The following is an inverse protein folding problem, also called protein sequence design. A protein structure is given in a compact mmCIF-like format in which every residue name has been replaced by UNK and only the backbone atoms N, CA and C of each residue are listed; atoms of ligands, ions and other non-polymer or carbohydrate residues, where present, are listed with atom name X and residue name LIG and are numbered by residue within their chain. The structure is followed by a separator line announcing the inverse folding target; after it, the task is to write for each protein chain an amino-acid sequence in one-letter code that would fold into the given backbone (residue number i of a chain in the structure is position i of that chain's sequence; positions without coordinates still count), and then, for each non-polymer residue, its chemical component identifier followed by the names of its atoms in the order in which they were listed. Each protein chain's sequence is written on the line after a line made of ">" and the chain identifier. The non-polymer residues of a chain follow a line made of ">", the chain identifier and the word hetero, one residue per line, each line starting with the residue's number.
data_IF_027127774498
#
_entry.id   IF_027127774498
#
_cell.length_a   1.000
_cell.length_b   1.000
_cell.length_c   1.000
_cell.angle_alpha   90.00
_cell.angle_beta   90.00
_cell.angle_gamma   90.00
#
_symmetry.space_group_name_H-M   'P 1'
#
loop_
_entity.id
_entity.type
_entity.pdbx_description
1 polymer ?
#
# COMPACT_ATOMS: atom_id res chain seq x y z
N UNK A 1 -23.29 0.19 16.51
CA UNK A 1 -22.28 0.31 15.74
C UNK A 1 -21.68 -1.44 15.79
N UNK A 2 -22.44 -2.53 16.00
CA UNK A 2 -22.28 -3.77 16.66
C UNK A 2 -21.72 -4.88 15.22
N UNK A 3 -21.89 -4.82 14.22
CA UNK A 3 -21.43 -5.98 13.31
C UNK A 3 -20.24 -5.84 13.03
N UNK A 4 -19.51 -4.65 13.61
CA UNK A 4 -17.97 -4.17 12.63
C UNK A 4 -17.14 -5.30 13.60
N UNK A 5 -17.09 -4.90 15.01
CA UNK A 5 -16.66 -5.50 16.09
C UNK A 5 -16.62 -7.34 16.03
N UNK A 6 -17.85 -7.49 15.77
CA UNK A 6 -18.45 -9.16 15.42
C UNK A 6 -17.21 -9.79 14.42
N UNK A 7 -17.65 -8.94 12.94
CA UNK A 7 -16.58 -9.39 11.78
C UNK A 7 -15.14 -9.03 12.04
N UNK A 8 -14.62 -8.12 12.98
CA UNK A 8 -13.23 -8.14 13.46
C UNK A 8 -12.77 -9.35 14.48
N UNK A 9 -13.68 -10.04 15.45
CA UNK A 9 -13.47 -11.22 15.81
C UNK A 9 -13.43 -12.37 15.04
N UNK A 10 -14.01 -12.84 14.14
CA UNK A 10 -13.96 -13.58 13.20
C UNK A 10 -13.01 -13.66 12.63
N UNK A 11 -12.32 -12.33 11.74
CA UNK A 11 -11.50 -11.83 10.94
C UNK A 11 -10.58 -11.20 11.74
N UNK A 12 -9.71 -11.98 13.10
CA UNK A 12 -8.54 -10.92 13.29
C UNK A 12 -7.66 -10.43 12.24
N UNK A 13 -7.73 -10.90 10.64
CA UNK A 13 -6.19 -10.87 9.49
C UNK A 13 -7.00 -10.00 9.12
N UNK A 14 -8.17 -9.40 9.12
CA UNK A 14 -8.86 -8.13 7.92
C UNK A 14 -8.73 -6.91 8.67
N UNK A 15 -8.75 -6.13 7.74
CA UNK A 15 -8.25 -4.54 8.33
C UNK A 15 -9.79 -4.12 8.61
N UNK A 16 -9.64 -2.94 9.54
CA UNK A 16 -11.40 -2.75 9.60
C UNK A 16 -12.00 -1.88 8.45
N UNK A 17 -11.09 -1.35 7.79
CA UNK A 17 -11.62 -0.55 6.42
C UNK A 17 -12.11 -1.99 5.75
N UNK A 18 -12.06 -2.91 5.56
CA UNK A 18 -12.55 -4.07 4.61
C UNK A 18 -13.65 -4.36 5.43
N UNK A 19 -13.81 -4.39 6.60
CA UNK A 19 -15.10 -4.93 7.38
C UNK A 19 -15.90 -3.73 7.18
N UNK A 20 -15.34 -2.69 7.37
CA UNK A 20 -16.62 -1.26 7.29
C UNK A 20 -17.15 -1.19 6.04
N UNK A 21 -15.98 -1.90 4.79
CA UNK A 21 -16.43 -1.30 3.59
C UNK A 21 -17.40 -2.71 3.34
N UNK A 22 -17.14 -3.72 3.61
CA UNK A 22 -18.04 -4.63 3.40
C UNK A 22 -19.66 -4.74 4.32
N UNK A 23 -19.69 -3.63 5.30
CA UNK A 23 -20.67 -3.81 5.95
C UNK A 23 -21.64 -2.32 5.40
N UNK A 24 -20.79 -1.02 4.54
CA UNK A 24 -21.55 -0.49 4.12
C UNK A 24 -22.25 -0.86 2.73
N UNK A 25 -21.52 -1.50 2.30
CA UNK A 25 -22.02 -2.40 0.86
C UNK A 25 -22.80 -3.48 1.23
N UNK A 26 -23.77 -3.84 2.32
CA UNK A 26 -24.14 -4.84 2.97
C UNK A 26 -25.41 -4.01 3.52
N UNK A 27 -25.56 -2.52 3.84
CA UNK A 27 -26.44 -1.78 4.76
C UNK A 27 -26.36 -2.46 6.44
N UNK A 28 -24.94 -2.58 6.89
CA UNK A 28 -24.95 -3.55 8.27
C UNK A 28 -25.29 -4.69 8.57
N UNK A 29 -25.43 -5.31 7.17
CA UNK A 29 -25.88 -6.91 7.51
C UNK A 29 -24.34 -7.31 7.69
N UNK A 30 -23.94 -8.42 8.39
CA UNK A 30 -23.40 -8.99 9.10
C UNK A 30 -23.01 -10.44 7.91
N UNK A 31 -24.17 -11.16 8.11
CA UNK A 31 -23.70 -12.71 6.99
C UNK A 31 -23.54 -12.39 5.82
N UNK A 32 -24.09 -10.97 5.11
CA UNK A 32 -23.74 -10.78 3.82
C UNK A 32 -22.83 -10.02 3.87
N UNK A 33 -21.69 -9.35 4.67
CA UNK A 33 -20.17 -8.63 4.73
C UNK A 33 -19.60 -10.10 4.38
N UNK A 34 -19.99 -11.18 5.64
CA UNK A 34 -19.12 -12.24 5.30
C UNK A 34 -18.99 -12.85 4.22
N UNK A 35 -20.13 -12.96 3.34
CA UNK A 35 -19.66 -13.23 2.11
C UNK A 35 -18.81 -12.38 1.15
N UNK A 36 -19.40 -11.30 1.13
CA UNK A 36 -18.52 -10.53 0.28
C UNK A 36 -17.00 -10.29 1.05
N UNK A 37 -16.73 -10.54 2.51
CA UNK A 37 -15.00 -10.52 2.72
C UNK A 37 -14.39 -11.61 1.89
N UNK A 38 -15.30 -12.87 1.95
CA UNK A 38 -14.87 -13.88 1.57
C UNK A 38 -14.67 -14.16 0.34
N UNK A 39 -15.51 -13.30 -0.96
CA UNK A 39 -14.81 -12.92 -2.39
C UNK A 39 -14.67 -11.76 -2.73
N UNK A 40 -14.20 -10.72 -1.62
CA UNK A 40 -13.78 -9.37 -2.14
C UNK A 40 -12.41 -9.29 -2.05
N UNK A 41 -11.59 -9.27 -3.39
CA UNK A 41 -10.16 -8.95 -3.86
C UNK A 41 -9.70 -7.82 -2.77
N UNK A 42 -8.34 -8.28 -2.05
CA UNK A 42 -8.14 -7.54 -1.22
C UNK A 42 -8.00 -5.92 -1.76
N UNK A 43 -7.79 -4.71 -0.95
CA UNK A 43 -8.20 -3.40 -1.73
C UNK A 43 -6.90 -3.60 -2.41
N UNK A 44 -6.99 -3.00 -3.43
CA UNK A 44 -5.88 -2.79 -4.77
C UNK A 44 -5.47 -1.39 -4.56
N UNK A 45 -4.44 -1.38 -4.40
CA UNK A 45 -3.13 -0.06 -3.58
C UNK A 45 -3.52 0.87 -4.85
N UNK A 46 -3.77 2.55 -4.67
CA UNK A 46 -4.43 3.37 -5.80
C UNK A 46 -3.29 3.22 -6.89
N UNK A 47 -3.26 4.04 -7.93
CA UNK A 47 -2.30 4.20 -9.20
C UNK A 47 -1.25 5.02 -8.90
N UNK A 48 -0.39 4.69 -8.01
CA UNK A 48 0.99 6.06 -7.93
C UNK A 48 0.90 7.11 -9.10
N UNK A 49 0.42 6.72 -10.04
CA UNK A 49 1.08 7.67 -11.31
C UNK A 49 -0.51 8.37 -11.07
N UNK A 50 -1.65 8.13 -10.92
CA UNK A 50 -2.72 9.06 -10.69
C UNK A 50 -2.93 9.54 -9.62
N UNK A 51 -2.50 8.57 -8.16
CA UNK A 51 -2.67 9.31 -7.21
C UNK A 51 -1.78 8.97 -5.94
N UNK A 52 -0.53 9.27 -6.41
CA UNK A 52 0.60 8.97 -5.54
C UNK A 52 0.42 9.57 -3.94
N UNK A 53 -0.50 10.52 -3.79
CA UNK A 53 -0.71 10.61 -1.94
C UNK A 53 -1.43 9.97 -1.59
N UNK A 54 -2.42 9.49 -2.48
CA UNK A 54 -3.72 8.19 -1.80
C UNK A 54 -2.71 6.93 -2.33
N UNK A 55 -1.80 6.93 -2.79
CA UNK A 55 -0.90 5.77 -2.72
C UNK A 55 0.09 5.21 -1.23
N UNK A 56 0.64 6.82 -1.24
CA UNK A 56 1.63 6.52 -0.13
C UNK A 56 0.85 6.69 1.15
N UNK A 57 -0.87 7.15 1.49
CA UNK A 57 -1.22 7.15 2.59
C UNK A 57 -2.00 5.60 2.59
N UNK A 58 -1.81 4.81 1.68
CA UNK A 58 -2.73 3.53 1.68
C UNK A 58 -1.94 2.49 2.33
N UNK A 59 -0.18 3.06 2.12
CA UNK A 59 0.86 2.37 2.38
C UNK A 59 1.54 3.04 4.11
N UNK A 60 1.37 4.06 4.29
CA UNK A 60 1.67 4.32 5.57
C UNK A 60 0.55 4.09 6.57
N UNK A 61 0.98 2.75 7.11
CA UNK A 61 -0.51 2.85 8.33
C UNK A 61 -0.80 3.10 9.27
N UNK A 62 0.60 3.88 10.02
CA UNK A 62 0.66 4.37 10.79
C UNK A 62 0.77 5.48 11.02
N UNK A 63 0.83 6.53 9.61
CA UNK A 63 1.24 7.79 9.79
C UNK A 63 2.48 8.48 9.90
N UNK A 64 3.23 7.85 10.10
CA UNK A 64 4.71 7.86 10.43
C UNK A 64 5.77 8.11 9.30
N UNK A 65 5.14 8.19 7.81
CA UNK A 65 5.74 7.86 6.91
C UNK A 65 5.92 6.99 6.42
N UNK A 66 6.52 6.35 4.95
CA UNK A 66 6.44 4.52 4.76
C UNK A 66 8.10 4.28 5.55
N UNK A 67 8.36 2.94 6.30
CA UNK A 67 8.92 2.49 6.56
C UNK A 67 9.31 1.48 5.62
N UNK A 68 10.43 1.01 6.13
CA UNK A 68 11.27 -0.24 4.74
C UNK A 68 9.93 -1.60 4.61
N UNK A 69 9.66 -1.86 5.90
CA UNK A 69 8.42 -3.14 4.90
C UNK A 69 7.38 -2.73 4.61
N UNK A 70 6.89 -1.37 5.16
CA UNK A 70 5.96 -0.53 4.16
C UNK A 70 6.39 -0.42 2.76
N UNK A 71 7.55 -0.03 2.23
CA UNK A 71 7.72 -0.07 1.22
C UNK A 71 7.42 -1.22 0.42
N UNK A 72 8.78 -1.88 0.78
CA UNK A 72 8.43 -3.24 0.58
C UNK A 72 7.60 -3.85 -0.20
N UNK A 73 6.24 -3.80 0.88
CA UNK A 73 5.15 -4.74 1.27
C UNK A 73 4.13 -3.60 -0.29
N UNK A 74 4.53 -2.53 -0.61
CA UNK A 74 3.34 -1.34 -1.31
C UNK A 74 4.37 -1.46 -2.98
N UNK A 75 5.71 -2.05 -2.78
CA UNK A 75 6.45 -2.11 -4.21
C UNK A 75 6.04 -3.79 -4.41
N UNK A 76 6.05 -4.34 -3.69
CA UNK A 76 5.36 -5.94 -4.09
C UNK A 76 4.05 -6.26 -4.66
N UNK A 77 3.12 -5.28 -3.86
CA UNK A 77 1.20 -4.78 -4.59
C UNK A 77 1.65 -4.14 -5.12
N UNK A 78 2.86 -3.31 -6.11
CA UNK A 78 2.22 -2.74 -7.10
C UNK A 78 2.69 -2.98 -8.58
N UNK A 79 3.64 -4.21 -7.98
CA UNK A 79 3.94 -4.93 -8.97
C UNK A 79 3.73 -6.22 -8.65
N UNK A 80 2.51 -6.69 -9.73
CA UNK A 80 2.23 -8.11 -9.31
C UNK A 80 3.01 -8.77 -10.16
N UNK A 81 3.67 -9.55 -9.25
CA UNK A 81 4.95 -10.91 -9.76
C UNK A 81 5.85 -10.70 -9.32
N UNK A 82 6.58 -9.62 -8.47
CA UNK A 82 7.82 -8.54 -8.30
C UNK A 82 8.06 -9.59 -6.92
N UNK A 83 9.33 -10.36 -6.74
CA UNK A 83 9.83 -11.49 -5.89
C UNK A 83 10.20 -10.26 -4.69
N UNK A 84 9.39 -11.09 -3.32
CA UNK A 84 9.45 -9.72 -2.04
C UNK A 84 11.33 -9.58 -1.48
N UNK A 85 11.87 -11.04 -1.71
CA UNK A 85 13.47 -10.98 -1.54
C UNK A 85 13.82 -10.18 -2.43
N UNK A 86 14.07 -10.01 -4.12
CA UNK A 86 14.54 -8.84 -4.29
C UNK A 86 13.69 -7.23 -4.31
N UNK A 87 13.08 -7.50 -4.25
CA UNK A 87 12.38 -6.05 -3.96
C UNK A 87 13.02 -5.57 -2.37
N UNK A 88 12.93 -6.18 -1.23
CA UNK A 88 14.03 -6.14 0.27
C UNK A 88 15.25 -5.61 -0.39
N UNK A 89 16.10 -6.53 -1.24
CA UNK A 89 17.97 -6.28 -1.29
C UNK A 89 17.28 -4.81 -2.16
N UNK A 90 16.71 -4.27 -2.77
CA UNK A 90 16.72 -3.27 -3.94
C UNK A 90 16.72 -2.17 -3.42
N UNK A 91 15.66 -2.25 -2.29
CA UNK A 91 14.77 -1.12 -1.35
C UNK A 91 16.06 -0.86 0.24
N UNK A 92 16.75 -1.85 0.24
CA UNK A 92 17.82 -1.53 1.29
C UNK A 92 19.16 -0.93 1.06
N UNK A 93 19.07 -1.46 -0.55
CA UNK A 93 20.58 -1.01 -0.99
C UNK A 93 20.72 0.79 -1.31
N UNK A 94 19.04 1.16 -2.10
CA UNK A 94 18.47 2.58 -2.30
C UNK A 94 18.06 2.94 -0.87
N UNK A 95 17.82 2.62 0.35
CA UNK A 95 17.24 3.31 1.37
C UNK A 95 17.72 4.71 1.28
N UNK A 96 19.47 4.54 1.44
CA UNK A 96 19.79 5.84 2.02
C UNK A 96 19.95 7.11 0.98
N UNK A 97 19.49 6.53 -0.31
CA UNK A 97 19.31 7.66 -0.88
C UNK A 97 17.79 8.15 -1.22
N UNK A 98 16.61 7.65 -0.67
CA UNK A 98 15.58 8.28 -0.13
C UNK A 98 15.42 8.28 0.59
N UNK A 99 16.05 8.34 2.43
CA UNK A 99 15.51 8.88 3.33
C UNK A 99 16.73 9.85 3.42
N UNK A 100 16.66 10.82 3.41
CA UNK A 100 17.99 11.93 3.14
C UNK A 100 17.88 12.36 4.31
N UNK A 101 17.15 12.51 5.37
CA UNK A 101 17.05 12.92 6.70
C UNK A 101 17.41 12.02 7.43
N UNK A 102 18.01 10.80 7.32
CA UNK A 102 18.31 9.39 7.45
C UNK A 102 16.64 9.31 9.11
N UNK A 103 15.75 9.72 9.10
CA UNK A 103 14.91 9.73 10.24
C UNK A 103 14.81 7.87 10.09
N UNK A 104 14.62 7.25 9.01
CA UNK A 104 14.39 5.92 9.03
C UNK A 104 12.91 5.48 8.57
N UNK A 105 12.29 6.76 7.86
CA UNK A 105 11.14 6.46 7.24
C UNK A 105 11.16 7.45 6.02
N UNK A 106 10.51 7.21 4.93
CA UNK A 106 10.47 8.11 3.85
C UNK A 106 9.46 8.86 4.00
N UNK A 107 9.18 10.13 4.05
CA UNK A 107 8.05 11.25 4.46
C UNK A 107 7.56 11.62 3.49
N UNK A 108 6.23 12.50 2.98
CA UNK A 108 5.39 12.68 1.94
C UNK A 108 6.40 13.41 0.88
N UNK A 109 7.59 14.26 1.87
CA UNK A 109 8.09 15.08 1.04
C UNK A 109 9.37 14.48 0.35
N UNK A 110 9.70 13.45 0.51
CA UNK A 110 11.03 13.00 0.16
C UNK A 110 10.52 11.86 -1.15
N UNK A 111 9.11 11.21 -0.96
CA UNK A 111 8.73 10.45 -1.39
C UNK A 111 8.31 11.12 -3.07
N UNK A 112 8.16 12.39 -2.89
CA UNK A 112 7.60 13.21 -4.29
C UNK A 112 8.66 14.23 -4.15
N UNK A 113 10.13 14.12 -3.98
CA UNK A 113 11.17 14.33 -4.21
C UNK A 113 11.55 14.10 -5.73
N UNK A 114 12.48 15.44 -6.33
CA UNK A 114 12.95 14.77 -7.66
C UNK A 114 13.93 13.86 -7.28
N UNK A 115 14.12 12.58 -8.33
CA UNK A 115 14.98 11.42 -7.90
C UNK A 115 14.50 10.93 -6.53
N UNK A 116 13.00 10.49 -6.02
CA UNK A 116 12.86 10.33 -4.67
C UNK A 116 11.92 9.11 -5.22
N UNK A 117 11.58 8.33 -4.32
CA UNK A 117 11.07 6.80 -4.29
C UNK A 117 9.90 6.60 -5.46
N UNK A 118 8.80 7.71 -5.84
CA UNK A 118 7.60 7.81 -6.78
C UNK A 118 9.07 7.96 -8.06
N UNK A 119 9.60 8.41 -8.25
CA UNK A 119 10.50 8.27 -9.49
C UNK A 119 11.09 7.08 -10.35
N UNK A 120 11.57 6.65 -9.32
CA UNK A 120 12.33 5.39 -9.56
C UNK A 120 11.09 4.26 -9.77
N UNK A 121 10.06 3.87 -8.74
CA UNK A 121 8.32 2.95 -9.06
C UNK A 121 8.27 3.39 -10.29
N UNK A 122 8.10 4.66 -10.57
CA UNK A 122 7.25 4.91 -11.99
C UNK A 122 8.39 4.65 -12.84
N UNK A 123 9.42 5.02 -12.95
CA UNK A 123 10.30 4.13 -14.37
C UNK A 123 10.38 2.53 -13.94
N UNK A 124 10.25 1.93 -13.35
CA UNK A 124 10.08 0.78 -12.83
C UNK A 124 8.54 0.31 -13.22
N UNK A 125 7.60 1.05 -13.03
CA UNK A 125 5.99 0.85 -14.38
C UNK A 125 6.44 1.13 -15.28
N UNK A 126 6.99 1.85 -15.58
CA UNK A 126 6.98 2.91 -16.89
C UNK A 126 8.21 2.38 -18.19
N UNK A 127 8.75 1.69 -18.06
CA UNK A 127 9.82 1.30 -18.81
C UNK A 127 8.92 0.01 -19.49
N UNK A 128 8.52 -0.32 -20.66
CA UNK A 128 9.32 0.46 -22.30
C UNK A 128 10.17 1.69 -21.89
N UNK A 129 11.67 1.85 -22.13
CA UNK A 129 11.99 2.81 -22.83
C UNK A 129 11.48 2.88 -24.10
N UNK A 130 10.92 3.78 -24.83
CA UNK A 130 10.33 4.20 -25.73
C UNK A 130 10.79 5.48 -26.44
N UNK A 131 12.15 5.79 -26.86
CA UNK A 131 12.60 6.53 -28.20
C UNK A 131 12.39 7.84 -27.77
N UNK A 132 13.69 8.06 -27.77
CA UNK A 132 14.21 9.48 -28.35
C UNK A 132 15.68 9.74 -28.92
#
# INVERSE_FOLDING_TARGET
>A
MAGAAELQAMFPHLRAEQINDALRRCRGNVDQAVEVLLSTPAPTAPDIRKDPEGWFRFFDRNGNGLERHEVIDAVVQTFKGADRTVVKELVEGLWPMFDTDRSGSISLREFTKRDGLREVLLAQLGETPGGA
#
